data_IF_000992350795
#
_entry.id   IF_000992350795
#
_cell.length_a   1.000
_cell.length_b   1.000
_cell.length_c   1.000
_cell.angle_alpha   90.00
_cell.angle_beta   90.00
_cell.angle_gamma   90.00
#
_symmetry.space_group_name_H-M   'P 1'
#
loop_
_entity.id
_entity.type
_entity.pdbx_description
1 polymer ?
#
# COMPACT_ATOMS: atom_id res chain seq x y z
N UNK A 1 -12.93 -22.68 16.40
CA UNK A 1 -13.29 -21.36 15.36
C UNK A 1 -14.78 -21.27 14.66
N UNK A 2 -15.88 -20.28 14.83
CA UNK A 2 -16.85 -20.37 14.12
C UNK A 2 -16.78 -20.19 12.52
N UNK A 3 -17.44 -20.30 11.87
CA UNK A 3 -17.70 -20.70 10.53
C UNK A 3 -17.28 -19.31 9.99
N UNK A 4 -18.23 -18.14 10.53
CA UNK A 4 -17.78 -16.59 10.41
C UNK A 4 -16.64 -16.28 10.14
N UNK A 5 -15.69 -16.76 11.55
CA UNK A 5 -14.48 -16.01 11.94
C UNK A 5 -13.55 -16.84 10.78
N UNK A 6 -14.18 -18.57 10.34
CA UNK A 6 -13.17 -18.67 9.49
C UNK A 6 -13.18 -18.18 7.89
N UNK A 7 -14.57 -17.89 7.21
CA UNK A 7 -14.90 -17.21 5.93
C UNK A 7 -13.85 -15.60 5.90
N UNK A 8 -14.24 -15.44 7.19
CA UNK A 8 -13.71 -13.58 7.21
C UNK A 8 -11.53 -13.17 7.50
N UNK A 9 -11.23 -14.88 7.94
CA UNK A 9 -9.76 -15.30 7.75
C UNK A 9 -9.41 -15.46 6.39
N UNK A 10 -10.14 -16.63 5.95
CA UNK A 10 -9.72 -16.99 4.80
C UNK A 10 -9.83 -15.62 3.62
N UNK A 11 -10.99 -15.11 3.24
CA UNK A 11 -11.61 -13.60 2.12
C UNK A 11 -10.70 -12.69 2.57
N UNK A 12 -9.73 -12.59 4.10
CA UNK A 12 -9.24 -11.65 4.71
C UNK A 12 -7.65 -11.66 5.10
N UNK A 13 -6.15 -11.76 4.27
CA UNK A 13 -5.25 -11.93 5.27
C UNK A 13 -5.08 -10.92 6.27
N UNK A 14 -5.33 -10.60 7.65
CA UNK A 14 -5.64 -10.34 8.54
C UNK A 14 -4.71 -10.77 9.69
N UNK A 15 -3.44 -10.02 9.97
CA UNK A 15 -2.72 -11.03 11.18
C UNK A 15 -3.49 -10.25 12.42
N UNK A 16 -4.29 -11.45 13.06
CA UNK A 16 -4.41 -11.11 14.20
C UNK A 16 -3.24 -11.28 15.17
N UNK A 17 -3.03 -9.88 16.21
CA UNK A 17 -2.71 -10.08 17.12
C UNK A 17 -3.03 -10.67 18.60
N UNK A 18 -2.74 -11.64 19.03
CA UNK A 18 -3.39 -11.91 20.03
C UNK A 18 -2.66 -11.93 21.61
N UNK A 19 -3.31 -11.54 22.55
CA UNK A 19 -2.67 -11.03 23.52
C UNK A 19 -2.27 -11.96 24.60
N UNK A 20 -0.31 -11.71 25.19
CA UNK A 20 -0.16 -13.18 25.56
C UNK A 20 -0.78 -12.71 27.38
N UNK A 21 -1.02 -13.82 27.80
CA UNK A 21 -1.16 -14.28 29.36
C UNK A 21 0.12 -13.67 30.40
N UNK A 22 -0.03 -13.49 31.70
CA UNK A 22 0.83 -13.41 32.30
C UNK A 22 2.23 -14.19 32.74
N UNK A 23 3.41 -14.07 32.96
CA UNK A 23 4.53 -14.73 32.94
C UNK A 23 4.73 -15.34 34.03
N UNK A 24 4.56 -16.97 34.54
CA UNK A 24 5.37 -17.62 35.33
C UNK A 24 6.58 -17.75 35.16
N UNK A 25 7.67 -17.22 36.67
CA UNK A 25 8.78 -17.37 37.08
C UNK A 25 9.72 -18.66 36.70
N UNK A 26 10.82 -18.28 35.88
CA UNK A 26 11.96 -19.15 36.55
C UNK A 26 12.70 -18.92 35.68
N UNK A 27 14.14 -19.04 37.30
CA UNK A 27 16.00 -18.75 36.40
C UNK A 27 16.57 -19.02 35.37
N UNK A 28 17.79 -18.76 35.50
CA UNK A 28 18.52 -18.77 34.00
C UNK A 28 19.58 -19.81 33.91
N UNK A 29 19.67 -20.66 33.09
CA UNK A 29 20.43 -21.28 32.16
C UNK A 29 20.76 -21.10 30.77
N UNK A 30 22.29 -21.02 30.29
CA UNK A 30 23.06 -21.07 29.33
C UNK A 30 23.13 -22.00 28.08
N UNK A 31 22.28 -21.96 26.73
CA UNK A 31 23.59 -22.23 25.79
C UNK A 31 23.43 -21.95 24.69
N UNK A 32 24.39 -21.70 23.80
CA UNK A 32 24.62 -21.03 22.83
C UNK A 32 23.51 -21.87 21.37
N UNK A 33 22.38 -21.31 20.36
CA UNK A 33 22.79 -21.56 19.11
C UNK A 33 22.36 -20.19 18.34
N UNK A 34 22.50 -20.24 17.36
CA UNK A 34 22.97 -18.68 16.48
C UNK A 34 21.95 -18.92 15.32
N UNK A 35 20.45 -18.10 15.13
CA UNK A 35 19.64 -18.05 14.61
C UNK A 35 19.51 -17.02 14.45
N UNK A 36 19.33 -16.52 13.14
CA UNK A 36 18.82 -15.24 12.44
C UNK A 36 18.01 -14.29 12.93
N UNK A 37 18.02 -13.04 13.45
CA UNK A 37 17.14 -12.15 14.30
C UNK A 37 16.04 -12.01 12.78
N UNK A 38 15.01 -12.78 13.06
CA UNK A 38 13.61 -12.42 12.75
C UNK A 38 13.68 -10.69 12.75
N UNK A 39 12.93 -10.10 11.96
CA UNK A 39 12.62 -8.80 11.73
C UNK A 39 11.52 -8.52 12.96
N UNK A 40 12.26 -7.96 13.83
CA UNK A 40 11.37 -7.01 14.45
C UNK A 40 11.17 -6.73 14.33
N UNK A 41 9.48 -6.70 13.90
CA UNK A 41 8.13 -5.63 13.35
C UNK A 41 7.63 -4.80 14.78
N UNK A 42 8.68 -3.78 15.00
CA UNK A 42 8.43 -2.74 15.90
C UNK A 42 6.77 -2.79 16.52
N UNK A 43 6.39 -2.56 17.68
CA UNK A 43 5.02 -2.63 17.79
C UNK A 43 4.58 -1.34 17.89
N UNK A 44 4.23 -0.56 16.70
CA UNK A 44 4.15 0.56 16.65
C UNK A 44 1.98 0.57 16.61
N UNK A 45 1.76 0.92 18.02
CA UNK A 45 0.75 1.00 18.17
C UNK A 45 -0.17 1.73 17.52
N UNK A 46 -1.83 1.53 17.43
CA UNK A 46 -2.56 2.78 16.93
C UNK A 46 -2.63 3.72 16.63
N UNK A 47 -2.19 4.30 15.67
CA UNK A 47 -1.73 5.79 14.74
C UNK A 47 -2.68 6.83 15.92
N UNK A 48 -2.51 7.37 16.73
CA UNK A 48 -3.47 8.41 17.78
C UNK A 48 -4.71 9.07 16.87
N UNK A 49 -5.20 9.28 17.66
CA UNK A 49 -6.36 9.93 16.87
C UNK A 49 -6.73 11.24 15.99
N UNK A 50 -5.72 11.97 17.09
CA UNK A 50 -5.12 13.44 16.66
C UNK A 50 -4.08 13.43 15.02
N UNK A 51 -3.51 11.92 14.67
CA UNK A 51 -3.19 12.27 13.31
C UNK A 51 -4.49 11.79 12.22
N UNK A 52 -4.95 10.94 12.62
CA UNK A 52 -6.83 10.95 11.31
C UNK A 52 -7.14 12.50 11.63
N UNK A 53 -7.37 13.29 12.49
CA UNK A 53 -8.10 14.31 12.57
C UNK A 53 -7.05 15.59 11.57
N UNK A 54 -5.99 15.77 11.91
CA UNK A 54 -4.72 16.54 10.85
C UNK A 54 -5.08 15.77 9.44
N UNK A 55 -5.07 14.63 9.26
CA UNK A 55 -5.36 14.25 7.96
C UNK A 55 -6.50 14.44 7.62
N UNK A 56 -7.84 14.39 8.01
CA UNK A 56 -9.41 15.28 7.99
C UNK A 56 -9.34 16.34 7.31
N UNK A 57 -8.60 17.14 8.10
CA UNK A 57 -8.19 18.35 7.77
C UNK A 57 -7.40 18.53 6.68
N UNK A 58 -6.20 18.18 6.46
CA UNK A 58 -5.30 18.35 5.43
C UNK A 58 -6.27 17.86 3.97
N UNK A 59 -7.23 16.95 4.16
CA UNK A 59 -8.20 16.41 2.76
C UNK A 59 -9.05 17.22 2.52
N UNK A 60 -9.75 17.87 4.19
CA UNK A 60 -10.56 19.42 3.69
C UNK A 60 -10.01 20.62 2.72
N UNK A 61 -8.85 20.85 3.50
CA UNK A 61 -8.37 21.87 2.43
C UNK A 61 -7.93 21.13 0.88
N UNK A 62 -7.33 20.14 0.56
CA UNK A 62 -7.35 19.84 -0.48
C UNK A 62 -8.46 19.79 -1.52
N UNK A 63 -9.98 19.42 -0.84
CA UNK A 63 -11.20 19.54 -1.31
C UNK A 63 -11.07 21.05 -2.12
N UNK A 64 -10.81 22.02 -0.85
CA UNK A 64 -11.19 23.41 -1.15
C UNK A 64 -10.35 24.18 -2.30
N UNK A 65 -8.98 23.67 -2.06
CA UNK A 65 -8.21 23.56 -3.74
C UNK A 65 -8.40 23.48 -4.99
N UNK A 66 -9.42 22.16 -5.21
CA UNK A 66 -9.92 21.52 -5.71
C UNK A 66 -10.91 22.62 -6.42
N UNK A 67 -11.86 23.39 -5.70
CA UNK A 67 -12.93 24.50 -6.14
C UNK A 67 -11.71 25.38 -7.34
N UNK A 68 -10.53 25.22 -6.87
CA UNK A 68 -9.74 26.31 -7.73
C UNK A 68 -8.67 25.95 -8.80
N UNK A 69 -8.86 24.56 -8.71
CA UNK A 69 -8.27 23.86 -9.81
C UNK A 69 -7.99 24.33 -10.99
N UNK A 70 -8.96 25.44 -11.42
CA UNK A 70 -8.37 26.14 -12.98
C UNK A 70 -7.72 27.36 -12.48
N UNK A 71 -7.25 27.97 -11.84
CA UNK A 71 -5.81 28.94 -11.56
C UNK A 71 -4.57 28.08 -10.87
N UNK A 72 -5.04 26.62 -10.46
CA UNK A 72 -3.68 26.27 -10.38
C UNK A 72 -2.32 25.56 -11.39
N UNK A 73 -1.70 25.74 -11.72
CA UNK A 73 -0.69 25.22 -12.68
C UNK A 73 -0.86 23.48 -12.55
N UNK A 74 -0.98 22.82 -13.75
CA UNK A 74 -1.83 21.26 -14.06
C UNK A 74 -0.40 20.48 -13.16
N UNK A 75 0.86 20.79 -13.08
CA UNK A 75 2.06 19.98 -12.56
C UNK A 75 1.39 19.79 -11.02
N UNK A 76 1.02 21.16 -10.44
CA UNK A 76 0.97 21.30 -9.03
C UNK A 76 -0.48 20.31 -8.83
N UNK A 77 -1.14 20.39 -9.50
CA UNK A 77 -2.15 19.74 -9.42
C UNK A 77 -2.56 18.40 -9.38
N UNK A 78 -1.57 18.05 -9.93
CA UNK A 78 -1.15 16.21 -10.22
C UNK A 78 -0.58 16.09 -8.77
N UNK A 79 0.47 16.92 -8.23
CA UNK A 79 1.47 16.93 -6.89
C UNK A 79 0.08 16.68 -5.61
N UNK A 80 -1.05 17.28 -5.75
CA UNK A 80 -1.88 17.67 -5.05
C UNK A 80 -3.09 16.18 -4.77
N UNK A 81 -2.83 15.45 -6.46
CA UNK A 81 -3.73 14.21 -6.24
C UNK A 81 -2.76 13.10 -5.87
N UNK A 82 -1.98 13.22 -6.17
CA UNK A 82 -0.70 12.15 -5.15
C UNK A 82 -1.35 12.36 -3.63
N UNK A 83 -1.26 13.55 -2.99
CA UNK A 83 -1.76 13.78 -1.06
C UNK A 83 -3.04 13.48 -1.15
N UNK A 84 -3.96 13.69 -2.40
CA UNK A 84 -5.43 13.07 -2.16
C UNK A 84 -5.50 11.82 -2.13
N UNK A 85 -5.08 10.95 -3.06
CA UNK A 85 -5.13 9.27 -3.21
C UNK A 85 -4.43 8.67 -1.53
N UNK A 86 -3.36 9.13 -1.52
CA UNK A 86 -2.43 8.89 -0.18
C UNK A 86 -3.40 8.69 1.09
N UNK A 87 -4.10 9.91 1.19
CA UNK A 87 -4.79 10.34 2.33
C UNK A 87 -6.03 9.73 2.23
N UNK A 88 -6.74 9.59 1.44
CA UNK A 88 -8.26 8.75 1.36
C UNK A 88 -8.23 7.45 1.02
N UNK A 89 -7.14 6.69 0.84
CA UNK A 89 -6.66 5.22 0.84
C UNK A 89 -6.27 5.12 2.23
N UNK A 90 -5.44 5.54 3.31
CA UNK A 90 -5.36 5.71 4.71
C UNK A 90 -6.25 6.23 5.31
N UNK A 91 -7.18 6.65 5.28
CA UNK A 91 -8.29 7.03 6.05
C UNK A 91 -9.47 6.60 5.33
N UNK A 92 -9.69 5.63 4.62
CA UNK A 92 -11.07 4.65 3.76
C UNK A 92 -10.42 3.33 4.53
N UNK A 93 -8.97 2.83 4.75
CA UNK A 93 -8.84 1.50 5.44
C UNK A 93 -8.83 1.68 6.77
N UNK A 94 -8.62 2.50 7.29
CA UNK A 94 -8.64 2.84 8.79
C UNK A 94 -9.82 2.90 9.02
N UNK A 95 -11.31 3.57 8.75
CA UNK A 95 -12.64 3.19 8.66
C UNK A 95 -13.08 2.09 8.73
N UNK A 96 -12.26 1.39 7.48
CA UNK A 96 -12.82 -0.24 7.27
C UNK A 96 -12.12 -0.82 8.52
N UNK A 97 -11.23 -0.73 9.23
CA UNK A 97 -10.64 -0.79 10.40
C UNK A 97 -11.39 -0.81 11.38
N UNK A 98 -11.85 0.23 11.69
CA UNK A 98 -12.30 0.48 12.72
C UNK A 98 -13.75 -0.46 12.63
N UNK A 99 -14.36 -0.28 11.72
CA UNK A 99 -15.64 -1.18 11.55
C UNK A 99 -15.44 -2.44 11.64
N UNK A 100 -14.31 -3.05 11.19
CA UNK A 100 -13.84 -4.90 11.31
C UNK A 100 -14.01 -4.95 12.56
N UNK A 101 -13.51 -3.95 13.43
CA UNK A 101 -13.14 -3.74 15.04
C UNK A 101 -14.70 -3.89 15.59
N UNK A 102 -15.07 -3.11 15.73
CA UNK A 102 -16.67 -3.01 16.15
C UNK A 102 -17.59 -4.04 16.13
N UNK A 103 -17.61 -4.76 14.41
CA UNK A 103 -18.66 -5.43 14.85
C UNK A 103 -17.98 -7.03 14.45
N UNK A 104 -16.41 -7.44 14.36
CA UNK A 104 -15.95 -8.42 14.06
C UNK A 104 -15.24 -8.92 15.03
N UNK A 105 -14.75 -7.66 16.47
CA UNK A 105 -13.48 -7.78 17.17
C UNK A 105 -12.53 -8.53 16.95
N UNK A 106 -12.07 -7.93 15.54
CA UNK A 106 -10.86 -8.10 14.61
C UNK A 106 -9.68 -7.03 14.52
N UNK A 107 -8.98 -7.17 15.13
CA UNK A 107 -8.11 -5.92 15.05
C UNK A 107 -6.92 -6.11 13.93
N UNK A 108 -7.09 -5.16 13.02
CA UNK A 108 -6.22 -4.96 11.91
C UNK A 108 -5.31 -4.24 12.20
N UNK A 109 -3.85 -4.48 11.64
CA UNK A 109 -3.26 -3.77 11.68
C UNK A 109 -3.16 -2.55 10.71
N UNK A 110 -2.74 -1.31 11.14
CA UNK A 110 -2.14 -0.04 10.59
C UNK A 110 -1.78 -0.32 9.15
N UNK A 111 -2.52 -0.34 7.56
CA UNK A 111 -2.30 -0.49 6.44
C UNK A 111 -0.79 0.27 5.79
N UNK A 112 -0.40 1.81 6.16
CA UNK A 112 0.33 2.76 6.00
C UNK A 112 1.13 2.91 7.22
N UNK A 113 2.48 2.94 7.09
CA UNK A 113 3.63 3.67 7.84
C UNK A 113 4.23 4.72 7.42
N UNK A 114 3.72 5.77 7.33
CA UNK A 114 4.07 7.10 6.97
C UNK A 114 4.97 7.05 5.83
N UNK A 115 4.79 6.60 4.47
CA UNK A 115 5.42 6.39 3.66
C UNK A 115 6.43 7.57 2.98
N UNK A 116 5.80 8.75 3.24
CA UNK A 116 6.87 9.77 3.00
C UNK A 116 8.41 9.82 3.25
N UNK A 117 8.15 9.46 4.67
CA UNK A 117 9.55 8.90 5.17
C UNK A 117 9.94 7.97 4.46
N UNK A 118 9.93 7.17 3.49
CA UNK A 118 10.80 6.33 2.96
C UNK A 118 11.87 6.65 2.60
N UNK A 119 13.26 5.74 3.17
CA UNK A 119 14.68 6.24 2.49
C UNK A 119 15.01 5.44 1.09
N UNK A 120 14.08 4.75 0.62
CA UNK A 120 14.26 4.22 -0.72
C UNK A 120 13.29 2.87 -1.09
N UNK A 121 12.77 2.87 -2.31
CA UNK A 121 12.05 1.96 -2.57
C UNK A 121 11.54 0.43 -2.25
N UNK A 122 12.83 0.23 -2.02
CA UNK A 122 12.52 -1.01 -0.74
C UNK A 122 11.89 -0.89 0.26
N UNK A 123 12.02 0.43 1.06
CA UNK A 123 11.40 0.83 2.37
C UNK A 123 9.98 1.16 1.82
N UNK A 124 9.69 1.93 0.60
CA UNK A 124 8.72 2.11 0.73
C UNK A 124 7.40 1.34 0.15
N UNK A 125 7.60 0.49 -0.79
CA UNK A 125 7.13 -0.70 -1.27
C UNK A 125 7.35 -1.77 -0.17
N UNK A 126 7.71 -2.03 0.63
CA UNK A 126 8.07 -3.27 1.18
C UNK A 126 7.67 -3.26 2.66
N UNK A 127 7.56 -1.69 3.28
CA UNK A 127 7.62 -1.88 4.69
C UNK A 127 6.46 -0.45 4.95
N UNK A 128 5.88 0.62 4.10
CA UNK A 128 5.30 1.83 4.60
C UNK A 128 3.66 1.83 3.31
N UNK A 129 3.65 1.43 2.12
CA UNK A 129 2.96 1.28 1.29
C UNK A 129 1.95 -0.11 1.15
N UNK A 130 0.89 0.33 1.87
CA UNK A 130 0.08 -1.03 1.86
C UNK A 130 0.09 -2.19 2.44
N UNK A 131 0.61 -2.15 3.82
CA UNK A 131 0.61 -3.25 4.28
C UNK A 131 -0.14 -4.36 4.34
N UNK A 132 -0.82 -4.40 3.89
CA UNK A 132 -2.17 -5.11 3.53
C UNK A 132 -1.96 -6.21 2.20
N UNK A 133 -1.91 -4.78 1.50
CA UNK A 133 -1.56 -6.07 -0.19
C UNK A 133 0.45 -6.77 0.17
N UNK A 134 0.96 -5.97 0.36
CA UNK A 134 2.24 -6.44 0.50
C UNK A 134 2.30 -8.26 1.43
N UNK A 135 1.45 -7.81 2.13
CA UNK A 135 1.17 -8.84 3.26
C UNK A 135 0.57 -10.19 2.84
N UNK A 136 -0.45 -9.55 1.74
CA UNK A 136 -1.08 -11.25 0.40
C UNK A 136 -0.19 -11.05 -0.22
N UNK A 137 0.49 -10.51 -1.25
CA UNK A 137 1.30 -10.66 -2.45
C UNK A 137 2.39 -11.48 -1.69
N UNK A 138 3.01 -11.51 -0.46
CA UNK A 138 4.21 -11.85 -0.05
C UNK A 138 4.09 -13.76 -0.13
N UNK A 139 3.08 -14.31 0.65
CA UNK A 139 2.82 -15.53 0.33
C UNK A 139 2.25 -16.45 -0.69
N UNK A 140 1.57 -14.93 -1.44
CA UNK A 140 1.04 -15.83 -2.35
C UNK A 140 1.74 -16.20 -3.65
N UNK A 141 2.59 -14.61 -3.70
CA UNK A 141 3.33 -14.78 -5.01
C UNK A 141 5.05 -14.97 -5.41
N UNK A 142 5.21 -13.81 -4.34
CA UNK A 142 6.75 -13.79 -4.23
C UNK A 142 7.08 -15.27 -3.41
N UNK A 143 6.91 -15.47 -2.14
CA UNK A 143 7.62 -16.79 -1.61
C UNK A 143 7.44 -18.11 -2.63
N UNK A 144 6.80 -18.76 -3.70
CA UNK A 144 6.10 -19.41 -4.56
C UNK A 144 7.26 -18.99 -5.49
N UNK A 145 7.05 -18.34 -6.34
CA UNK A 145 7.85 -17.79 -7.30
C UNK A 145 9.47 -17.94 -6.61
N UNK A 146 9.87 -17.39 -5.65
CA UNK A 146 11.16 -17.48 -5.70
C UNK A 146 11.48 -18.82 -4.85
N UNK A 147 10.89 -19.55 -4.53
CA UNK A 147 11.03 -20.78 -4.05
C UNK A 147 11.22 -21.90 -5.14
N UNK A 148 10.45 -21.42 -6.54
CA UNK A 148 10.48 -22.59 -8.05
C UNK A 148 11.92 -21.95 -8.48
N UNK A 149 11.86 -20.52 -8.51
CA UNK A 149 13.04 -20.19 -9.43
C UNK A 149 14.30 -20.43 -9.03
N UNK A 150 14.44 -20.63 -7.51
CA UNK A 150 15.77 -21.08 -6.96
C UNK A 150 16.28 -22.47 -6.83
N UNK A 151 15.53 -23.10 -7.85
CA UNK A 151 15.73 -24.52 -7.80
C UNK A 151 16.04 -24.24 -9.00
N UNK A 152 15.57 -23.23 -10.34
CA UNK A 152 16.07 -23.37 -11.51
C UNK A 152 16.96 -22.87 -12.14
N UNK A 153 17.05 -21.56 -11.29
CA UNK A 153 17.94 -20.33 -12.18
C UNK A 153 18.93 -19.83 -10.84
N UNK A 154 18.59 -20.47 -9.94
CA UNK A 154 20.00 -20.07 -8.47
C UNK A 154 19.65 -19.14 -7.67
N UNK A 155 19.69 -18.77 -6.52
CA UNK A 155 19.10 -17.96 -5.32
C UNK A 155 19.22 -16.16 -5.85
N UNK A 156 20.36 -16.05 -6.48
CA UNK A 156 20.14 -14.34 -6.84
C UNK A 156 19.55 -14.59 -7.97
N UNK A 157 19.10 -15.03 -9.05
CA UNK A 157 17.81 -14.73 -10.19
C UNK A 157 16.95 -14.87 -9.27
N UNK A 158 16.44 -16.34 -7.92
CA UNK A 158 15.26 -16.27 -7.88
C UNK A 158 14.72 -14.59 -7.11
N UNK A 159 15.68 -14.03 -6.15
CA UNK A 159 15.09 -12.90 -5.94
C UNK A 159 14.46 -11.78 -6.60
N UNK A 160 15.01 -11.77 -7.62
CA UNK A 160 14.99 -10.81 -8.44
C UNK A 160 13.34 -10.93 -9.78
N UNK A 161 13.45 -12.62 -9.83
CA UNK A 161 12.41 -12.79 -10.32
C UNK A 161 10.93 -12.43 -9.35
N UNK A 162 11.25 -13.39 -7.96
CA UNK A 162 10.32 -12.98 -7.34
C UNK A 162 9.74 -11.73 -6.97
N UNK A 163 10.84 -10.71 -6.98
CA UNK A 163 10.11 -9.02 -6.96
C UNK A 163 9.47 -9.06 -8.44
N UNK A 164 9.77 -9.01 -9.43
CA UNK A 164 9.28 -8.85 -10.53
C UNK A 164 7.85 -9.10 -10.84
N UNK A 165 7.79 -10.70 -10.71
CA UNK A 165 6.82 -11.27 -11.11
C UNK A 165 5.36 -10.68 -9.63
N UNK A 166 6.19 -10.55 -8.44
CA UNK A 166 4.98 -9.73 -7.40
C UNK A 166 4.34 -8.15 -8.08
N UNK A 167 5.52 -7.73 -8.48
CA UNK A 167 5.38 -6.25 -9.22
C UNK A 167 4.37 -6.48 -10.60
N UNK A 168 4.41 -7.68 -11.04
CA UNK A 168 3.67 -7.70 -12.60
C UNK A 168 2.55 -8.36 -11.84
N UNK A 169 1.93 -9.22 -11.18
CA UNK A 169 0.78 -9.52 -10.55
C UNK A 169 -0.15 -7.85 -9.81
N UNK A 170 0.34 -7.17 -9.09
CA UNK A 170 0.01 -6.04 -8.59
C UNK A 170 -0.38 -5.21 -9.88
N UNK A 171 0.25 -4.95 -10.49
CA UNK A 171 0.27 -3.91 -12.06
C UNK A 171 -1.38 -4.53 -13.06
N UNK A 172 -1.12 -5.97 -12.87
CA UNK A 172 -2.27 -6.19 -13.99
C UNK A 172 -3.52 -6.42 -13.05
N UNK A 173 -3.28 -6.42 -11.46
CA UNK A 173 -4.48 -6.44 -10.84
C UNK A 173 -5.42 -4.77 -10.53
N UNK A 174 -4.20 -3.75 -10.89
CA UNK A 174 -4.81 -2.71 -10.89
C UNK A 174 -5.04 -2.37 -12.50
N UNK A 175 -4.40 -2.79 -13.29
CA UNK A 175 -5.23 -2.85 -14.59
C UNK A 175 -6.68 -2.91 -14.90
N UNK A 176 -7.06 -4.65 -14.30
CA UNK A 176 -7.94 -5.21 -14.19
C UNK A 176 -9.11 -4.02 -13.24
N UNK A 177 -8.49 -3.00 -12.44
CA UNK A 177 -9.84 -2.76 -11.43
C UNK A 177 -9.91 -1.66 -12.19
N UNK A 178 -9.23 -0.77 -13.10
CA UNK A 178 -9.67 0.03 -14.05
C UNK A 178 -10.11 -0.04 -15.19
N UNK A 179 -9.72 -1.12 -15.48
CA UNK A 179 -10.88 -2.42 -16.71
C UNK A 179 -12.16 -2.08 -16.01
N UNK A 180 -12.61 -2.53 -14.78
CA UNK A 180 -14.10 -2.65 -14.50
C UNK A 180 -14.71 -0.89 -14.71
N UNK A 181 -13.63 -0.03 -13.55
CA UNK A 181 -14.50 1.52 -13.99
C UNK A 181 -14.48 1.89 -15.21
N UNK A 182 -13.61 1.54 -16.10
CA UNK A 182 -13.54 1.92 -17.84
C UNK A 182 -14.14 1.01 -18.19
N UNK A 183 -15.39 1.61 -19.20
CA UNK A 183 -15.21 0.25 -20.87
C UNK A 183 -14.05 0.20 -21.50
N UNK A 184 -13.06 1.20 -21.18
CA UNK A 184 -11.77 1.26 -22.74
C UNK A 184 -10.75 0.39 -22.67
N UNK A 185 -10.28 0.20 -23.19
CA UNK A 185 -9.47 -0.72 -23.12
C UNK A 185 -8.28 -0.41 -22.60
N UNK A 186 -7.33 -1.64 -21.91
CA UNK A 186 -6.22 -1.20 -21.06
C UNK A 186 -5.42 -0.38 -21.33
N UNK A 187 -4.69 0.40 -21.16
CA UNK A 187 -3.63 1.33 -21.40
C UNK A 187 -2.38 0.56 -21.32
N UNK A 188 -2.31 -0.57 -20.23
CA UNK A 188 -1.08 -0.85 -19.52
C UNK A 188 -0.18 -0.33 -18.80
N UNK A 189 -0.19 0.72 -19.09
CA UNK A 189 0.59 2.38 -18.40
C UNK A 189 1.02 1.94 -16.70
N UNK A 190 -0.37 1.34 -16.44
CA UNK A 190 -0.39 1.21 -15.02
C UNK A 190 0.89 0.28 -14.77
N UNK A 191 0.11 -1.09 -15.68
CA UNK A 191 1.22 -1.76 -15.45
C UNK A 191 3.02 -2.05 -15.70
N UNK A 192 2.74 -0.97 -16.21
CA UNK A 192 4.43 -0.48 -17.07
C UNK A 192 4.86 0.16 -15.55
N UNK A 193 4.27 1.33 -15.42
CA UNK A 193 4.18 1.81 -13.81
C UNK A 193 4.55 0.38 -12.60
N UNK A 194 3.95 -0.29 -12.36
CA UNK A 194 4.56 -1.35 -11.10
C UNK A 194 5.08 -2.04 -11.91
N UNK A 195 5.93 -2.25 -13.05
CA UNK A 195 6.96 -2.99 -13.40
C UNK A 195 8.61 -2.13 -13.60
N UNK A 196 8.26 -0.88 -14.10
CA UNK A 196 9.35 -0.10 -13.88
C UNK A 196 9.62 0.13 -12.48
N UNK A 197 9.02 0.17 -10.94
CA UNK A 197 9.29 0.07 -9.97
C UNK A 197 10.03 -1.52 -9.28
N UNK A 198 8.98 -2.25 -9.64
CA UNK A 198 9.48 -3.74 -9.76
C UNK A 198 11.52 -3.91 -10.31
N UNK A 199 12.01 -3.43 -11.23
CA UNK A 199 13.41 -3.67 -11.67
C UNK A 199 13.64 -2.58 -11.28
N UNK A 200 13.77 -1.51 -10.79
CA UNK A 200 14.32 -0.34 -9.92
C UNK A 200 14.54 -0.87 -8.52
N UNK A 201 13.88 -1.34 -8.23
CA UNK A 201 13.63 -2.36 -7.09
C UNK A 201 15.14 -3.45 -6.79
N UNK A 202 14.76 -4.30 -7.96
CA UNK A 202 15.89 -5.06 -8.24
C UNK A 202 17.04 -5.00 -8.04
N UNK A 203 17.36 -3.37 -8.86
CA UNK A 203 18.36 -3.05 -9.14
C UNK A 203 18.91 -2.54 -7.98
N UNK A 204 18.01 -1.78 -7.02
CA UNK A 204 18.67 -1.26 -5.59
C UNK A 204 18.88 -2.38 -4.81
N UNK A 205 18.13 -3.37 -5.18
CA UNK A 205 18.66 -4.31 -3.99
C UNK A 205 19.89 -5.39 -4.89
N UNK A 206 20.21 -5.21 -5.64
CA UNK A 206 21.75 -5.57 -6.40
C UNK A 206 22.32 -4.32 -5.99
N UNK A 207 22.82 -3.60 -5.75
CA UNK A 207 23.49 -2.90 -5.68
C UNK A 207 23.57 -2.61 -4.23
N UNK A 208 22.70 -2.42 -3.65
CA UNK A 208 22.86 -2.78 -1.75
C UNK A 208 23.48 -4.12 -1.70
N UNK A 209 23.78 -5.25 -2.35
CA UNK A 209 24.27 -6.57 -2.20
C UNK A 209 25.79 -6.36 -2.53
N UNK A 210 25.83 -5.46 -4.19
CA UNK A 210 27.18 -5.01 -4.44
C UNK A 210 28.13 -4.39 -3.69
N UNK A 211 27.71 -3.22 -3.09
CA UNK A 211 28.27 -2.38 -2.19
C UNK A 211 28.50 -3.08 -0.77
N UNK A 212 28.28 -4.03 -0.60
CA UNK A 212 27.90 -4.39 1.02
C UNK A 212 27.47 -3.53 2.24
N UNK A 213 26.51 -2.86 1.59
CA UNK A 213 25.80 -2.06 2.65
C UNK A 213 27.31 -0.70 2.85
N UNK A 214 27.96 -0.62 2.12
CA UNK A 214 29.31 0.72 2.74
C UNK A 214 28.84 2.59 1.74
N UNK A 215 27.61 2.44 0.86
CA UNK A 215 27.78 3.52 0.51
C UNK A 215 26.06 3.58 1.06
N UNK A 216 26.06 4.83 1.58
CA UNK A 216 24.35 5.14 1.95
C UNK A 216 24.54 6.62 2.22
N UNK A 217 23.44 6.72 1.25
CA UNK A 217 23.21 8.10 1.30
C UNK A 217 22.57 8.60 2.33
N UNK A 218 22.64 9.44 3.11
CA UNK A 218 21.93 10.02 4.57
C UNK A 218 20.39 10.07 4.19
N UNK A 219 19.92 9.93 5.25
CA UNK A 219 18.61 9.68 5.53
C UNK A 219 17.95 11.23 4.86
N UNK A 220 18.46 12.39 4.79
CA UNK A 220 17.70 13.61 4.52
C UNK A 220 18.20 13.76 2.93
N UNK A 221 18.99 13.10 2.34
CA UNK A 221 19.37 13.17 0.73
C UNK A 221 18.07 11.80 0.06
N UNK A 222 18.41 10.68 0.58
CA UNK A 222 17.53 9.11 0.50
C UNK A 222 16.14 9.87 0.47
N UNK A 223 15.93 10.45 1.40
CA UNK A 223 13.87 10.41 1.69
C UNK A 223 13.22 11.55 0.15
N UNK A 224 13.95 12.75 0.54
CA UNK A 224 13.66 13.66 -1.02
C UNK A 224 13.82 12.79 -2.44
N UNK A 225 14.79 11.80 -2.42
CA UNK A 225 15.10 11.24 -3.95
C UNK A 225 14.35 10.35 -4.04
N UNK A 226 13.92 9.26 -2.74
CA UNK A 226 12.18 8.26 -3.04
C UNK A 226 11.44 8.92 -3.16
N UNK A 227 11.03 9.53 -2.47
CA UNK A 227 9.39 10.91 -2.65
C UNK A 227 9.51 11.34 -4.00
N UNK A 228 10.57 11.31 -4.28
CA UNK A 228 10.73 12.55 -5.95
C UNK A 228 10.27 11.32 -7.05
N UNK A 229 11.56 10.49 -7.39
CA UNK A 229 10.98 9.06 -7.93
C UNK A 229 9.80 8.89 -8.06
N UNK A 230 8.90 8.50 -6.94
CA UNK A 230 7.81 8.34 -6.73
C UNK A 230 6.82 9.04 -7.15
N UNK A 231 7.07 10.38 -7.18
CA UNK A 231 5.98 11.23 -7.25
C UNK A 231 6.07 11.28 -9.12
N UNK A 232 7.43 11.40 -9.38
CA UNK A 232 7.90 11.90 -11.19
C UNK A 232 7.05 10.46 -11.74
N UNK A 233 7.39 9.42 -11.51
CA UNK A 233 6.80 8.15 -12.29
C UNK A 233 5.20 8.12 -11.99
N UNK A 234 5.03 8.39 -10.82
CA UNK A 234 3.57 8.97 -10.66
C UNK A 234 2.76 9.38 -11.18
N UNK A 235 3.59 10.72 -11.68
CA UNK A 235 2.75 11.43 -12.38
C UNK A 235 2.42 10.97 -13.85
N UNK A 236 4.16 10.54 -14.20
CA UNK A 236 3.78 10.03 -15.48
C UNK A 236 3.16 8.90 -16.28
N UNK A 237 2.90 8.00 -15.12
CA UNK A 237 2.69 6.24 -15.72
C UNK A 237 1.54 6.34 -15.03
N UNK A 238 0.95 6.69 -14.17
CA UNK A 238 -0.25 6.15 -13.09
C UNK A 238 -1.16 7.34 -13.14
N UNK A 239 -1.16 8.77 -13.15
CA UNK A 239 -2.12 9.75 -13.47
C UNK A 239 -2.47 9.88 -14.56
N UNK A 240 -2.22 9.22 -15.65
CA UNK A 240 -3.33 9.89 -16.95
C UNK A 240 -4.26 8.94 -17.05
N UNK A 241 -4.09 7.59 -16.74
CA UNK A 241 -5.02 6.67 -16.79
C UNK A 241 -6.03 7.12 -15.77
N UNK A 242 -5.94 7.01 -14.41
CA UNK A 242 -6.44 7.35 -13.49
C UNK A 242 -7.59 8.63 -13.87
N UNK A 243 -6.74 9.76 -14.16
CA UNK A 243 -7.52 11.25 -14.13
C UNK A 243 -8.11 11.15 -15.64
N UNK A 244 -8.30 10.07 -16.34
CA UNK A 244 -9.09 10.38 -17.82
C UNK A 244 -10.40 10.86 -17.08
N UNK A 245 -11.08 11.78 -18.31
CA UNK A 245 -12.22 12.53 -17.82
C UNK A 245 -13.52 11.53 -17.63
N UNK A 246 -12.97 10.52 -18.82
CA UNK A 246 -14.30 9.13 -18.50
C UNK A 246 -14.82 8.93 -17.08
N UNK A 247 -14.17 8.50 -16.38
CA UNK A 247 -13.62 8.43 -14.81
C UNK A 247 -14.67 9.22 -13.99
N UNK A 248 -14.24 10.58 -14.13
CA UNK A 248 -14.48 11.42 -13.46
C UNK A 248 -15.65 11.80 -13.80
N UNK A 249 -16.52 11.76 -15.02
CA UNK A 249 -17.98 11.77 -15.05
C UNK A 249 -18.65 10.97 -14.61
N UNK A 250 -18.38 9.64 -14.76
CA UNK A 250 -18.82 8.52 -14.36
C UNK A 250 -18.92 8.00 -13.23
N UNK A 251 -17.69 8.45 -12.25
CA UNK A 251 -18.21 8.38 -10.48
C UNK A 251 -18.92 9.45 -10.25
N UNK A 252 -18.71 10.67 -11.15
CA UNK A 252 -20.01 11.72 -10.50
C UNK A 252 -21.35 11.25 -11.12
N UNK A 253 -21.91 10.71 -12.09
CA UNK A 253 -23.27 10.12 -12.36
C UNK A 253 -23.38 9.14 -11.42
N UNK A 254 -22.73 8.24 -10.65
CA UNK A 254 -22.95 6.90 -10.24
C UNK A 254 -23.27 7.57 -8.65
N UNK A 255 -22.21 8.57 -8.14
CA UNK A 255 -22.69 9.13 -6.93
C UNK A 255 -23.79 10.26 -6.80
N UNK A 256 -24.36 10.32 -7.75
CA UNK A 256 -25.27 11.83 -8.17
C UNK A 256 -26.77 10.55 -8.04
N UNK A 257 -26.60 9.72 -8.66
CA UNK A 257 -27.35 8.31 -8.74
C UNK A 257 -28.09 7.79 -7.09
N UNK A 258 -26.74 7.51 -6.62
CA UNK A 258 -26.91 7.16 -5.41
C UNK A 258 -27.26 8.11 -4.06
N UNK A 259 -26.71 9.46 -4.30
CA UNK A 259 -27.50 10.24 -3.67
C UNK A 259 -29.14 10.59 -3.69
N UNK A 260 -29.64 11.05 -4.91
CA UNK A 260 -31.03 10.70 -5.57
C UNK A 260 -31.92 9.31 -4.85
N UNK A 261 -31.28 8.17 -5.49
CA UNK A 261 -31.71 6.99 -4.27
C UNK A 261 -32.25 7.20 -2.77
N UNK A 262 -30.83 7.22 -1.97
CA UNK A 262 -31.25 7.60 -0.82
C UNK A 262 -32.29 8.90 -0.74
N UNK A 263 -32.40 9.58 -1.20
CA UNK A 263 -33.52 11.04 -0.73
C UNK A 263 -34.43 10.33 -1.33
N UNK A 264 -34.55 9.72 -2.90
CA UNK A 264 -36.07 8.90 -2.54
C UNK A 264 -36.56 7.46 -1.06
N UNK A 265 -35.77 6.53 -1.29
CA UNK A 265 -35.83 6.09 -0.09
C UNK A 265 -36.28 6.62 1.57
N UNK A 266 -35.68 7.76 1.81
CA UNK A 266 -35.92 8.82 2.74
C UNK A 266 -37.06 9.11 2.82
N UNK A 267 -37.47 9.88 1.36
CA UNK A 267 -38.59 10.36 1.17
C UNK A 267 -40.40 9.45 1.49
N UNK A 268 -40.01 8.17 1.36
CA UNK A 268 -40.98 7.63 1.02
C UNK A 268 -40.99 6.61 2.71
N UNK A 269 -39.97 6.57 3.50
CA UNK A 269 -40.57 6.47 5.30
C UNK A 269 -40.51 7.14 5.88
#
# INVERSE_FOLDING_TARGET
MSLPRFILLACFPIKIQQHPSPPILKKPLNRQNQENPSPQITKKGHKSPLNYAIKSLLLGLIACIYNYKEYVHPKVMLLIYCFYIYLSLDMGLAMFAALARAFLRLELEPQFDDPYLSTSLQDFWGRRWNLMVSSILRPTVYDPVRSFSSRLIGRKWAIATGILATFMVSGLMHELILFYFKPEKPTWEITCFFLLHGVCLVVETSLRKAFKGKFWLPPVVSRPLAVAFLVITSTWLFFPPLLSTDIDIRLRKESIALIEFVKDVRNRL
#
